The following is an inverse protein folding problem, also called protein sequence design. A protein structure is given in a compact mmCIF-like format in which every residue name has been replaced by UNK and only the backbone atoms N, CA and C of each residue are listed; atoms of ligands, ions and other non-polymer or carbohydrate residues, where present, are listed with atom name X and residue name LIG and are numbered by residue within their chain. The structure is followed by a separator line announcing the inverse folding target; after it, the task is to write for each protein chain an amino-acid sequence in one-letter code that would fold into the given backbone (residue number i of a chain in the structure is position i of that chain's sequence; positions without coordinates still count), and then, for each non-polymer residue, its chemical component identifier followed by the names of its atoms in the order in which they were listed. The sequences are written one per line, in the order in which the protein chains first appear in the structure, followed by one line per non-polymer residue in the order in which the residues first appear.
data_IF_392395522886
#
_entry.id   IF_392395522886
#
_cell.length_a   1.000
_cell.length_b   1.000
_cell.length_c   1.000
_cell.angle_alpha   90.00
_cell.angle_beta   90.00
_cell.angle_gamma   90.00
#
_symmetry.space_group_name_H-M   'P 1'
#
loop_
_entity.id
_entity.type
_entity.pdbx_description
1 polymer ?
#
# COMPACT_ATOMS: atom_id res chain seq x y z
N UNK A 1 -7.72 -2.40 -14.66
CA UNK A 1 -7.21 -3.26 -13.33
C UNK A 1 -5.86 -2.22 -12.82
N UNK A 2 -6.30 -1.21 -12.01
CA UNK A 2 -5.74 0.02 -11.79
C UNK A 2 -3.88 -0.95 -11.57
N UNK A 3 -2.67 0.34 -11.88
CA UNK A 3 -1.28 0.08 -11.92
C UNK A 3 -1.06 -1.00 -10.20
N UNK A 4 -1.15 0.02 -9.33
CA UNK A 4 -1.48 -0.27 -8.05
C UNK A 4 -2.17 -1.43 -7.63
N UNK A 5 -3.46 -1.61 -8.39
CA UNK A 5 -3.60 -3.41 -7.81
C UNK A 5 -2.52 -4.57 -8.16
N UNK A 6 -2.09 -4.03 -9.33
CA UNK A 6 -0.91 -5.18 -10.02
C UNK A 6 0.13 -5.30 -9.40
N UNK A 7 0.63 -4.17 -8.77
CA UNK A 7 1.88 -3.94 -8.09
C UNK A 7 1.73 -4.53 -6.75
N UNK A 8 0.58 -4.34 -5.83
CA UNK A 8 0.44 -5.16 -4.43
C UNK A 8 0.19 -6.65 -4.73
N UNK A 9 -0.73 -6.92 -5.50
CA UNK A 9 -0.83 -8.31 -5.93
C UNK A 9 0.20 -9.05 -6.34
N UNK A 10 0.95 -8.20 -7.32
CA UNK A 10 2.29 -9.04 -7.78
C UNK A 10 3.62 -9.13 -6.55
N UNK A 11 3.47 -8.06 -5.79
CA UNK A 11 4.62 -7.91 -4.47
C UNK A 11 4.18 -9.14 -3.75
N UNK A 12 3.11 -8.93 -3.16
CA UNK A 12 2.47 -10.43 -2.23
C UNK A 12 3.15 -11.64 -2.71
N UNK A 13 2.69 -11.82 -4.11
CA UNK A 13 3.22 -13.42 -4.92
C UNK A 13 4.60 -13.46 -4.87
N UNK A 14 5.53 -12.23 -4.76
CA UNK A 14 6.81 -12.27 -4.60
C UNK A 14 7.62 -12.95 -3.17
N UNK A 15 6.90 -12.42 -2.28
CA UNK A 15 7.21 -12.98 -0.59
C UNK A 15 6.34 -13.72 -0.28
N UNK A 16 5.14 -14.40 -1.16
CA UNK A 16 4.45 -15.76 -0.37
C UNK A 16 5.45 -16.40 -1.24
N UNK A 17 6.10 -16.76 -2.46
CA UNK A 17 6.45 -17.64 -2.94
C UNK A 17 8.03 -18.10 -3.12
N UNK A 18 8.50 -17.50 -2.19
CA UNK A 18 10.24 -17.38 -2.09
C UNK A 18 10.36 -16.94 -0.39
N UNK A 19 9.97 -17.45 0.56
CA UNK A 19 10.35 -17.00 2.39
C UNK A 19 11.83 -16.19 2.23
N UNK A 20 12.77 -16.57 1.78
CA UNK A 20 13.96 -16.21 0.97
C UNK A 20 14.40 -14.16 1.69
N UNK A 21 13.10 -14.03 0.35
CA UNK A 21 12.94 -12.93 0.01
C UNK A 21 12.40 -11.58 1.01
N UNK A 22 11.99 -12.56 1.82
CA UNK A 22 11.30 -11.99 2.85
C UNK A 22 12.35 -11.21 3.94
N UNK A 23 13.03 -11.64 4.19
CA UNK A 23 14.27 -12.15 4.97
C UNK A 23 15.67 -10.71 4.24
N UNK A 24 15.47 -11.08 2.75
CA UNK A 24 16.28 -10.05 1.78
C UNK A 24 15.59 -8.37 1.89
N UNK A 25 13.99 -8.86 2.14
CA UNK A 25 13.48 -7.19 2.21
C UNK A 25 13.75 -6.80 3.35
N UNK A 26 13.15 -7.49 4.26
CA UNK A 26 13.48 -6.70 5.55
C UNK A 26 14.94 -6.39 5.93
N UNK A 27 15.90 -6.79 5.54
CA UNK A 27 17.51 -6.47 5.76
C UNK A 27 17.38 -4.78 4.71
N UNK A 28 16.76 -5.05 3.42
CA UNK A 28 16.77 -3.74 3.02
C UNK A 28 15.95 -2.75 3.07
N UNK A 29 14.92 -3.02 4.28
CA UNK A 29 14.36 -1.38 4.90
C UNK A 29 15.05 -1.40 6.37
N UNK A 30 15.87 -2.29 7.12
CA UNK A 30 16.46 -2.04 7.74
C UNK A 30 18.08 -1.21 7.92
N UNK A 31 18.42 -1.25 6.37
CA UNK A 31 19.58 -0.40 5.91
C UNK A 31 19.14 0.96 6.03
N UNK A 32 17.63 0.96 5.77
CA UNK A 32 17.53 2.59 5.31
C UNK A 32 16.71 2.90 6.53
N UNK A 33 16.74 2.67 7.33
CA UNK A 33 16.18 3.01 8.78
C UNK A 33 14.88 2.73 9.42
N UNK A 34 14.51 1.73 8.36
CA UNK A 34 12.92 1.62 8.80
C UNK A 34 12.88 0.22 9.59
N UNK A 35 11.57 0.36 10.13
CA UNK A 35 11.49 -0.68 11.23
C UNK A 35 10.97 -2.29 10.42
N UNK A 36 11.87 -3.01 10.83
CA UNK A 36 11.50 -4.47 10.09
C UNK A 36 9.70 -5.15 10.38
N UNK A 37 9.27 -5.13 9.19
CA UNK A 37 8.17 -4.90 9.01
C UNK A 37 7.19 -4.94 7.38
N UNK A 38 6.90 -6.60 7.41
CA UNK A 38 6.83 -6.68 6.29
C UNK A 38 5.17 -5.67 5.51
N UNK A 39 5.37 -5.27 4.38
CA UNK A 39 3.41 -4.91 3.69
C UNK A 39 2.72 -6.39 4.25
N UNK A 40 1.56 -5.42 4.71
CA UNK A 40 0.35 -6.11 5.63
C UNK A 40 -0.67 -6.94 4.09
N UNK A 41 -0.80 -8.04 4.32
CA UNK A 41 -1.38 -9.23 3.54
C UNK A 41 -2.98 -8.39 3.37
N UNK A 42 -3.05 -7.93 1.56
CA UNK A 42 -4.47 -8.12 1.64
C UNK A 42 -5.42 -8.88 1.31
N UNK A 43 -6.50 -8.79 2.29
CA UNK A 43 -7.46 -9.22 2.60
C UNK A 43 -8.63 -8.93 1.74
N UNK A 44 -9.27 -9.76 1.33
CA UNK A 44 -10.60 -9.44 0.13
C UNK A 44 -11.55 -8.66 0.48
N UNK A 45 -11.84 -9.48 1.68
CA UNK A 45 -13.17 -8.81 2.74
C UNK A 45 -12.72 -7.54 3.24
N UNK A 46 -11.33 -7.36 3.40
CA UNK A 46 -11.03 -6.24 4.38
C UNK A 46 -10.54 -4.88 3.81
N UNK A 47 -10.87 -3.93 2.71
CA UNK A 47 -10.50 -3.15 1.68
C UNK A 47 -9.48 -2.38 2.75
N UNK A 48 -9.07 -2.10 4.17
CA UNK A 48 -8.68 -1.42 5.20
C UNK A 48 -7.21 -1.62 4.70
N UNK A 49 -6.91 -3.49 4.88
CA UNK A 49 -5.75 -4.09 4.87
C UNK A 49 -5.57 -3.72 3.10
N UNK A 50 -6.00 -3.33 2.37
CA UNK A 50 -5.63 -2.94 0.66
C UNK A 50 -5.07 -1.82 0.81
N UNK A 51 -5.76 -0.50 1.62
CA UNK A 51 -4.98 0.85 1.58
C UNK A 51 -4.24 0.73 2.39
N UNK A 52 -3.92 0.14 3.60
CA UNK A 52 -2.69 0.27 4.38
C UNK A 52 -1.50 -0.56 3.63
N UNK A 53 -2.00 -1.82 3.15
CA UNK A 53 -0.99 -2.28 2.00
C UNK A 53 -0.11 -0.70 0.99
N UNK A 54 -1.06 -0.69 0.27
CA UNK A 54 -0.55 0.71 -0.76
C UNK A 54 0.01 1.70 0.02
N UNK A 55 -0.39 2.37 1.05
CA UNK A 55 0.36 3.22 1.95
C UNK A 55 1.48 2.74 2.65
N UNK A 56 1.98 1.75 3.04
CA UNK A 56 2.92 0.87 3.08
C UNK A 56 4.00 0.82 2.04
N UNK A 57 3.93 0.55 0.92
CA UNK A 57 4.82 0.51 -0.19
C UNK A 57 4.64 1.99 -0.88
N UNK A 58 4.01 2.93 -0.72
CA UNK A 58 4.44 4.64 -0.64
C UNK A 58 5.57 5.36 0.11
N UNK A 59 5.12 4.43 1.30
CA UNK A 59 6.50 5.05 2.62
C UNK A 59 7.82 4.25 1.62
N UNK A 60 7.89 3.01 1.38
CA UNK A 60 9.27 2.16 1.64
C UNK A 60 9.66 2.03 0.09
N UNK A 61 8.32 2.97 -0.98
CA UNK A 61 8.70 2.49 -2.16
C UNK A 61 9.89 2.32 -2.61
N UNK A 62 11.42 3.47 -2.41
CA UNK A 62 12.65 3.31 -2.84
C UNK A 62 13.56 2.47 -2.11
N UNK A 63 13.15 2.10 -0.78
CA UNK A 63 13.72 0.65 -0.57
C UNK A 63 13.21 -0.68 -1.02
N UNK A 64 12.12 -0.52 -1.23
CA UNK A 64 11.43 -1.99 -2.38
C UNK A 64 12.58 -2.08 -3.45
N UNK A 65 12.24 -0.68 -4.34
CA UNK A 65 12.98 -0.30 -5.59
C UNK A 65 14.48 -0.99 -5.47
N UNK A 66 15.15 -0.34 -4.50
CA UNK A 66 16.49 -0.69 -4.77
C UNK A 66 16.96 -2.12 -4.52
N UNK A 67 15.72 -3.13 -3.24
CA UNK A 67 16.05 -4.12 -3.41
C UNK A 67 15.70 -4.67 -4.60
N UNK A 68 14.50 -4.76 -5.16
CA UNK A 68 14.33 -5.36 -6.46
C UNK A 68 15.11 -5.27 -7.26
N UNK A 69 15.92 -4.60 -7.81
CA UNK A 69 16.76 -3.91 -8.38
C UNK A 69 18.45 -5.34 -8.63
N UNK A 70 18.89 -5.01 -7.49
CA UNK A 70 19.57 -5.99 -6.33
C UNK A 70 19.12 -8.01 -6.37
N UNK A 71 17.55 -7.81 -6.58
CA UNK A 71 17.09 -9.49 -6.93
C UNK A 71 17.80 -10.21 -8.22
N UNK A 72 18.74 -11.04 -8.10
CA UNK A 72 19.17 -11.60 -8.91
C UNK A 72 18.49 -12.74 -9.74
N UNK A 73 17.22 -12.36 -8.87
CA UNK A 73 15.95 -13.95 -9.12
C UNK A 73 15.25 -13.55 -10.98
N UNK A 74 15.54 -14.15 -11.36
CA UNK A 74 15.08 -14.19 -13.33
C UNK A 74 13.47 -14.76 -13.16
N UNK A 75 12.71 -15.13 -12.07
CA UNK A 75 11.41 -15.43 -12.29
C UNK A 75 10.61 -14.33 -12.27
N UNK A 76 9.44 -15.44 -13.27
CA UNK A 76 8.27 -14.38 -14.13
C UNK A 76 7.62 -13.16 -13.38
N UNK A 77 7.78 -13.40 -12.16
CA UNK A 77 7.27 -12.52 -10.95
C UNK A 77 7.71 -11.20 -11.19
N UNK A 78 9.29 -11.62 -10.47
CA UNK A 78 10.18 -10.38 -10.58
C UNK A 78 10.17 -9.57 -11.45
N UNK A 79 10.57 -10.54 -12.63
CA UNK A 79 10.24 -9.36 -14.01
C UNK A 79 8.98 -8.44 -14.11
N UNK A 80 7.82 -9.41 -13.88
CA UNK A 80 6.47 -8.18 -13.91
C UNK A 80 6.29 -7.42 -12.85
N UNK A 81 6.68 -7.39 -11.84
CA UNK A 81 6.72 -6.63 -10.66
C UNK A 81 8.00 -5.18 -11.46
N UNK A 82 9.21 -5.47 -11.06
CA UNK A 82 10.14 -4.41 -12.24
C UNK A 82 9.67 -3.59 -13.33
N UNK A 83 8.95 -4.28 -14.08
CA UNK A 83 8.10 -3.55 -15.11
C UNK A 83 7.23 -2.43 -14.29
N UNK A 84 6.66 -3.19 -13.41
CA UNK A 84 5.53 -2.28 -13.22
C UNK A 84 5.95 -0.86 -12.63
N UNK A 85 7.00 -1.37 -11.61
CA UNK A 85 7.79 -0.39 -10.34
C UNK A 85 8.57 1.06 -11.26
N UNK A 86 8.58 0.93 -12.64
CA UNK A 86 9.58 1.80 -13.13
C UNK A 86 8.79 3.16 -13.52
N UNK A 87 7.36 3.02 -13.38
CA UNK A 87 6.12 3.79 -14.37
C UNK A 87 6.01 4.52 -13.05
N UNK A 88 6.04 6.09 -13.32
CA UNK A 88 5.30 7.16 -12.79
C UNK A 88 3.79 7.06 -12.47
N UNK A 89 3.42 6.32 -13.06
CA UNK A 89 2.00 6.29 -12.51
C UNK A 89 1.84 5.28 -11.58
N UNK A 90 2.37 4.72 -10.90
CA UNK A 90 2.73 3.55 -9.57
C UNK A 90 2.83 4.45 -8.11
N UNK A 91 4.04 5.24 -8.89
CA UNK A 91 3.95 6.32 -7.82
C UNK A 91 2.54 7.02 -7.52
N UNK A 92 2.25 7.86 -8.24
CA UNK A 92 0.83 8.79 -8.26
C UNK A 92 0.04 8.28 -7.74
N UNK A 93 -0.42 6.48 -8.26
CA UNK A 93 -1.26 6.07 -7.38
C UNK A 93 -1.52 6.10 -6.22
N UNK A 94 -0.30 5.30 -5.63
CA UNK A 94 0.35 5.02 -4.46
C UNK A 94 0.26 6.28 -3.26
N UNK A 95 0.46 7.31 -3.69
CA UNK A 95 0.37 8.53 -3.26
C UNK A 95 -0.73 9.15 -2.62
N UNK A 96 -1.78 9.28 -3.96
CA UNK A 96 -3.43 9.33 -3.72
C UNK A 96 -3.74 7.87 -2.62
N UNK A 97 -3.35 6.63 -2.97
CA UNK A 97 -3.92 5.61 -1.71
C UNK A 97 -3.22 6.12 -0.14
N UNK A 98 -2.33 6.28 -0.08
CA UNK A 98 -1.60 7.25 1.27
C UNK A 98 -2.03 8.51 1.71
N UNK A 99 -2.78 9.51 0.92
CA UNK A 99 -3.25 10.38 1.14
C UNK A 99 -4.52 10.14 2.16
N UNK A 100 -5.23 9.40 1.55
CA UNK A 100 -6.60 8.94 1.98
C UNK A 100 -6.77 7.69 3.22
N UNK A 101 -5.24 6.91 2.94
CA UNK A 101 -5.47 5.53 3.82
C UNK A 101 -5.79 5.62 5.29
N UNK A 102 -5.41 7.08 6.06
CA UNK A 102 -5.58 7.04 7.82
C UNK A 102 -7.35 7.86 7.44
N UNK A 103 -7.93 8.70 6.74
CA UNK A 103 -8.86 8.72 7.19
C UNK A 103 -9.58 8.23 6.79
N UNK A 104 -9.87 7.25 5.62
CA UNK A 104 -10.70 5.78 5.74
C UNK A 104 -10.13 4.25 6.61
N UNK A 105 -9.21 4.55 6.72
CA UNK A 105 -8.93 3.43 7.95
C UNK A 105 -9.94 3.83 9.49
N UNK A 106 -9.84 5.17 9.89
CA UNK A 106 -10.27 5.72 10.77
C UNK A 106 -11.46 5.71 10.99
N UNK A 107 -12.00 6.02 10.08
CA UNK A 107 -13.34 6.10 9.85
C UNK A 107 -14.10 5.17 9.55
N UNK A 108 -14.16 3.82 8.91
CA UNK A 108 -14.47 2.19 8.88
C UNK A 108 -14.33 1.55 10.32
N UNK A 109 -13.14 2.19 11.49
CA UNK A 109 -12.47 1.71 12.76
C UNK A 109 -13.72 2.21 13.67
N UNK A 110 -14.04 3.62 13.16
CA UNK A 110 -15.29 4.16 13.99
C UNK A 110 -17.09 3.75 13.49
N UNK A 111 -17.25 3.35 12.54
CA UNK A 111 -18.03 2.90 12.08
C UNK A 111 -18.66 1.28 12.60
N UNK A 112 -17.09 0.66 12.42
CA UNK A 112 -17.23 -0.64 13.33
C UNK A 112 -18.10 -0.50 14.66
N UNK A 113 -18.05 0.20 15.52
CA UNK A 113 -18.37 1.35 17.11
C UNK A 113 -20.00 0.49 16.98
N UNK A 114 -20.59 -0.20 17.35
CA UNK A 114 -22.01 -0.71 17.05
C UNK A 114 -23.01 -0.07 17.67
N UNK A 115 -22.70 1.80 18.25
CA UNK A 115 -23.18 2.63 18.31
C UNK A 115 -23.45 4.09 18.21
N UNK A 116 -23.03 4.03 16.89
CA UNK A 116 -23.14 5.51 15.89
C UNK A 116 -24.49 5.93 15.66
N UNK A 117 -24.55 7.54 16.35
CA UNK A 117 -25.59 8.64 15.69
C UNK A 117 -25.60 8.64 13.83
N UNK A 118 -26.74 8.54 13.67
CA UNK A 118 -26.75 8.66 11.83
C UNK A 118 -25.95 9.61 11.53
N UNK A 119 -26.06 11.26 11.94
CA UNK A 119 -25.41 12.04 11.95
C UNK A 119 -24.23 12.34 12.27
N UNK A 120 -23.45 11.62 12.63
CA UNK A 120 -21.68 11.43 13.07
C UNK A 120 -21.35 10.79 12.08
N UNK A 121 -22.23 9.35 11.47
CA UNK A 121 -22.14 9.06 10.11
C UNK A 121 -21.88 9.67 8.93
N UNK A 122 -22.48 10.59 8.49
CA UNK A 122 -22.42 11.55 7.67
C UNK A 122 -21.42 12.50 7.66
N UNK A 123 -20.96 12.85 8.89
CA UNK A 123 -20.10 13.74 9.31
C UNK A 123 -18.77 12.85 8.67
N UNK A 124 -18.75 12.03 8.92
CA UNK A 124 -17.63 10.96 8.90
C UNK A 124 -17.42 10.92 7.37
N UNK A 125 -18.02 10.52 6.71
CA UNK A 125 -18.21 10.44 5.32
C UNK A 125 -18.06 11.66 5.04
N UNK A 126 -18.45 12.58 5.19
CA UNK A 126 -18.05 14.09 4.32
C UNK A 126 -16.31 14.09 4.93
N UNK A 127 -15.83 14.11 6.06
CA UNK A 127 -14.59 14.52 5.90
C UNK A 127 -13.79 13.52 4.86
N UNK A 128 -14.25 12.17 4.72
CA UNK A 128 -13.76 11.47 3.43
C UNK A 128 -13.50 11.85 2.66
N UNK A 129 -15.33 12.18 1.90
CA UNK A 129 -15.24 12.82 0.64
C UNK A 129 -14.41 13.86 0.71
N UNK A 130 -14.52 15.26 1.11
CA UNK A 130 -13.32 16.30 1.63
C UNK A 130 -12.20 16.53 1.35
N UNK A 131 -11.67 14.98 1.66
CA UNK A 131 -9.77 14.82 1.32
C UNK A 131 -9.52 14.98 0.12
N UNK A 132 -10.32 14.24 -1.01
CA UNK A 132 -10.17 14.28 -2.29
C UNK A 132 -10.16 15.62 -3.10
N UNK A 133 -10.67 16.81 -2.54
CA UNK A 133 -10.87 18.26 -3.05
C UNK A 133 -10.10 18.76 -2.73
N UNK A 134 -9.26 18.66 -1.93
CA UNK A 134 -7.84 19.34 -1.45
C UNK A 134 -6.42 18.95 -1.83
N UNK A 135 -6.54 17.89 -2.20
CA UNK A 135 -5.94 17.29 -3.20
C UNK A 135 -5.48 17.54 -4.96
N UNK A 136 -6.38 18.26 -5.19
CA UNK A 136 -6.49 18.45 -6.54
C UNK A 136 -6.00 19.71 -7.14
N UNK A 137 -5.49 20.70 -6.69
CA UNK A 137 -5.01 22.06 -6.22
C UNK A 137 -3.59 22.16 -5.52
N UNK A 138 -2.69 21.49 -7.03
CA UNK A 138 -1.28 22.40 -7.20
C UNK A 138 -0.57 21.89 -8.29
#
# INVERSE_FOLDING_TARGET
MKLADKYISSFKSVLVKAPSRREELFDALEAKGYRRKLPPTPVITRWCTWLETGSFHHQHLNAELEWLQETEDNSAMIHKLKKNCGKVELKEQLYKIHGVCAVIASATKTLEKRDLPSCDVWLLLQKCIGFDTRCAGT
#
